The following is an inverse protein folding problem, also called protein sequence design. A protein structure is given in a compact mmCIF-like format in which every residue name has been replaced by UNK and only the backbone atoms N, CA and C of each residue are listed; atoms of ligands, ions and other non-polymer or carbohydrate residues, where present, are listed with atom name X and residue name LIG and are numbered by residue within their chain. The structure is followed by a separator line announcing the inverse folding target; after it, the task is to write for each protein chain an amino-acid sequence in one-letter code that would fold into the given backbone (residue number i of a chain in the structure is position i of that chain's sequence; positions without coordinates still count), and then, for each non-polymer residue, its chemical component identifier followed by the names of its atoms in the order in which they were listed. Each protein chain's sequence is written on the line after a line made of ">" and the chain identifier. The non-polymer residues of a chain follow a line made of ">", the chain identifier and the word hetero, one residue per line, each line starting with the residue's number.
data_IF_339090015947
#
_entry.id   IF_339090015947
#
_cell.length_a   1.000
_cell.length_b   1.000
_cell.length_c   1.000
_cell.angle_alpha   90.00
_cell.angle_beta   90.00
_cell.angle_gamma   90.00
#
_symmetry.space_group_name_H-M   'P 1'
#
loop_
_entity.id
_entity.type
_entity.pdbx_description
1 polymer ?
#
# COMPACT_ATOMS: atom_id res chain seq x y z
N UNK A 1 8.33 -27.49 -9.06
CA UNK A 1 9.28 -26.93 -8.87
C UNK A 1 9.32 -26.16 -7.76
N UNK A 2 9.89 -26.82 -6.07
CA UNK A 2 8.94 -26.07 -5.37
C UNK A 2 9.89 -24.65 -5.18
N UNK A 3 9.06 -23.71 -5.19
CA UNK A 3 9.80 -22.08 -4.85
C UNK A 3 10.27 -22.39 -3.85
N UNK A 4 11.24 -22.05 -3.97
CA UNK A 4 11.84 -21.78 -2.36
C UNK A 4 11.09 -20.68 -1.25
N UNK A 5 10.50 -20.38 -0.35
CA UNK A 5 9.47 -20.11 0.14
C UNK A 5 10.39 -18.89 0.99
N UNK A 6 11.74 -18.79 0.62
CA UNK A 6 13.06 -17.72 1.44
C UNK A 6 13.51 -17.07 0.52
N UNK A 7 12.83 -16.98 -0.81
CA UNK A 7 13.34 -16.03 -1.86
C UNK A 7 12.55 -15.30 -2.22
N UNK A 8 13.12 -13.84 -2.55
CA UNK A 8 12.33 -12.72 -3.26
C UNK A 8 11.44 -12.91 -3.91
N UNK A 9 10.26 -12.24 -4.34
CA UNK A 9 9.57 -12.49 -5.10
C UNK A 9 9.78 -11.91 -7.05
N UNK A 10 9.91 -12.69 -7.77
CA UNK A 10 10.24 -11.75 -9.22
C UNK A 10 8.93 -10.86 -9.62
N UNK A 11 9.31 -9.77 -10.18
CA UNK A 11 8.23 -9.20 -11.43
C UNK A 11 7.13 -10.31 -11.66
N UNK A 12 8.31 -11.66 -12.91
CA UNK A 12 7.43 -12.62 -13.24
C UNK A 12 6.62 -13.57 -11.86
N UNK A 13 6.63 -13.42 -10.88
CA UNK A 13 5.91 -14.30 -10.31
C UNK A 13 4.45 -13.29 -10.16
N UNK A 14 4.60 -11.84 -10.11
CA UNK A 14 3.24 -10.78 -9.91
C UNK A 14 2.70 -11.20 -11.25
N UNK A 15 3.77 -10.86 -12.31
CA UNK A 15 2.53 -10.94 -13.37
C UNK A 15 2.43 -12.66 -13.87
N UNK A 16 2.74 -13.58 -13.39
CA UNK A 16 2.13 -14.60 -13.85
C UNK A 16 0.83 -14.82 -12.99
N UNK A 17 0.36 -14.02 -11.85
CA UNK A 17 -0.41 -13.99 -10.39
C UNK A 17 -1.84 -13.01 -11.48
N UNK A 18 -1.55 -12.25 -12.00
CA UNK A 18 -2.02 -11.12 -13.35
C UNK A 18 -2.78 -11.70 -13.85
N UNK A 19 -2.02 -12.15 -14.99
CA UNK A 19 -2.20 -12.79 -15.99
C UNK A 19 -3.13 -13.93 -15.86
N UNK A 20 -2.62 -15.20 -14.80
CA UNK A 20 -3.94 -16.33 -14.36
C UNK A 20 -5.10 -15.95 -13.30
N UNK A 21 -5.19 -14.97 -13.46
CA UNK A 21 -6.44 -14.05 -12.37
C UNK A 21 -6.34 -14.78 -11.32
N UNK A 22 -5.84 -15.24 -10.49
CA UNK A 22 -5.15 -15.72 -9.02
C UNK A 22 -4.89 -14.45 -8.07
N UNK A 23 -5.77 -13.24 -7.92
CA UNK A 23 -5.25 -12.39 -7.15
C UNK A 23 -6.44 -12.51 -5.55
N UNK A 24 -5.81 -13.46 -4.62
CA UNK A 24 -6.36 -13.36 -3.48
C UNK A 24 -6.65 -11.80 -2.15
N UNK A 25 -5.83 -11.09 -3.01
CA UNK A 25 -5.75 -9.84 -2.10
C UNK A 25 -6.54 -8.83 -2.90
N UNK A 26 -7.31 -8.74 -3.93
CA UNK A 26 -8.30 -8.17 -4.93
C UNK A 26 -9.58 -8.69 -3.59
N UNK A 27 -10.27 -7.56 -3.17
CA UNK A 27 -11.48 -7.20 -2.87
C UNK A 27 -12.92 -6.74 -3.28
N UNK A 28 -12.17 -6.73 -4.83
CA UNK A 28 -13.22 -6.11 -6.25
C UNK A 28 -14.15 -4.44 -5.61
N UNK A 29 -13.10 -3.97 -4.45
CA UNK A 29 -14.04 -2.35 -4.33
C UNK A 29 -13.32 -1.78 -3.21
N UNK A 30 -13.53 -0.48 -3.24
CA UNK A 30 -12.81 0.63 -1.88
C UNK A 30 -13.19 0.38 -0.62
N UNK A 31 -12.08 -0.61 0.66
CA UNK A 31 -12.87 -0.26 2.03
C UNK A 31 -13.28 0.61 2.85
N UNK A 32 -14.42 0.57 3.50
CA UNK A 32 -15.11 1.46 3.94
C UNK A 32 -14.76 2.63 4.86
N UNK A 33 -13.28 1.98 5.51
CA UNK A 33 -12.62 2.48 5.95
C UNK A 33 -11.72 3.39 5.53
N UNK A 34 -11.23 3.02 4.33
CA UNK A 34 -10.73 4.03 3.80
C UNK A 34 -12.03 5.13 3.27
N UNK A 35 -13.22 5.00 2.93
CA UNK A 35 -13.93 6.46 2.81
C UNK A 35 -14.16 6.98 3.70
N UNK A 36 -14.19 6.33 5.18
CA UNK A 36 -14.47 7.28 6.40
C UNK A 36 -13.22 8.27 6.99
N UNK A 37 -12.11 7.77 6.42
CA UNK A 37 -11.12 8.37 6.79
C UNK A 37 -10.92 9.39 5.68
N UNK A 38 -11.09 9.35 4.50
CA UNK A 38 -10.98 10.60 3.65
C UNK A 38 -12.55 11.64 4.08
N UNK A 39 -13.54 10.86 4.05
CA UNK A 39 -14.53 12.02 4.56
C UNK A 39 -14.20 13.06 5.51
N UNK A 40 -13.70 12.27 6.70
CA UNK A 40 -13.17 13.23 7.77
C UNK A 40 -11.95 14.11 7.82
N UNK A 41 -10.60 13.97 6.52
CA UNK A 41 -9.53 14.88 6.18
C UNK A 41 -10.85 15.52 5.28
N UNK A 42 -11.44 15.22 4.18
CA UNK A 42 -11.98 16.12 3.23
C UNK A 42 -13.04 17.30 3.99
N UNK A 43 -13.62 16.93 5.15
CA UNK A 43 -14.58 17.87 6.28
C UNK A 43 -13.59 18.68 6.91
N UNK A 44 -12.31 18.74 6.65
CA UNK A 44 -11.26 19.80 7.56
C UNK A 44 -10.57 20.47 6.02
N UNK A 45 -11.12 19.97 4.68
CA UNK A 45 -10.31 20.61 3.91
C UNK A 45 -9.19 20.03 3.42
N UNK A 46 -8.98 18.90 3.62
CA UNK A 46 -7.02 18.36 3.83
C UNK A 46 -6.88 16.90 2.23
N UNK A 47 -7.43 17.23 1.51
CA UNK A 47 -7.88 16.08 0.40
C UNK A 47 -7.81 16.72 -0.46
N UNK A 48 -8.60 17.64 -1.33
CA UNK A 48 -8.30 17.98 -2.91
C UNK A 48 -7.24 18.82 -3.22
N UNK A 49 -7.06 18.31 -4.02
CA UNK A 49 -6.08 18.98 -4.37
C UNK A 49 -4.61 18.34 -4.25
N UNK A 50 -4.50 17.66 -2.92
CA UNK A 50 -3.36 16.72 -2.34
C UNK A 50 -2.83 15.63 -3.09
N UNK A 51 -1.69 15.66 -3.08
CA UNK A 51 -0.90 14.21 -3.87
C UNK A 51 -0.81 12.97 -2.65
N UNK A 52 -0.66 11.65 -3.79
CA UNK A 52 -1.14 10.30 -2.71
C UNK A 52 -0.64 9.67 -3.62
N UNK A 53 0.15 8.81 -2.99
CA UNK A 53 1.14 7.48 -3.73
C UNK A 53 0.66 6.25 -3.17
N UNK A 54 0.38 5.57 -4.54
CA UNK A 54 -0.21 4.15 -4.38
C UNK A 54 0.73 2.83 -4.38
N UNK A 55 1.76 2.63 -3.73
CA UNK A 55 2.71 1.45 -4.14
C UNK A 55 1.71 0.20 -4.46
N UNK A 56 2.16 -0.53 -4.93
CA UNK A 56 1.58 -2.35 -5.34
C UNK A 56 0.26 -1.90 -5.59
N UNK A 57 -0.41 -0.82 -6.39
CA UNK A 57 -1.92 -0.63 -6.60
C UNK A 57 -2.58 -1.81 -6.95
N UNK A 58 -2.00 -3.00 -7.92
CA UNK A 58 -2.56 -4.01 -8.32
C UNK A 58 -3.97 -3.85 -8.64
N UNK A 59 -5.04 -3.43 -8.67
CA UNK A 59 -6.43 -3.24 -9.41
C UNK A 59 -7.07 -1.70 -9.08
N UNK A 60 -6.30 -1.46 -8.23
CA UNK A 60 -6.15 -0.36 -8.21
C UNK A 60 -7.88 1.15 -7.91
N UNK A 61 -8.42 -0.05 -6.90
CA UNK A 61 -9.87 0.67 -6.62
C UNK A 61 -9.44 1.77 -6.02
N UNK A 62 -8.92 1.77 -5.00
CA UNK A 62 -8.47 2.72 -4.16
C UNK A 62 -7.87 4.20 -4.83
N UNK A 63 -6.95 3.71 -6.00
CA UNK A 63 -6.68 5.22 -7.15
C UNK A 63 -7.96 5.62 -7.57
N UNK A 64 -9.10 5.04 -8.14
CA UNK A 64 -9.89 5.68 -8.62
C UNK A 64 -10.93 6.15 -7.52
N UNK A 65 -11.00 6.05 -6.49
CA UNK A 65 -11.69 6.45 -5.50
C UNK A 65 -11.32 7.88 -4.93
N UNK A 66 -10.06 7.56 -4.62
CA UNK A 66 -8.80 8.92 -4.41
C UNK A 66 -8.98 10.10 -5.32
N UNK A 67 -9.00 9.86 -6.99
CA UNK A 67 -9.06 10.70 -7.72
C UNK A 67 -10.46 11.54 -7.58
N UNK A 68 -11.57 10.47 -7.52
CA UNK A 68 -12.65 11.01 -7.55
C UNK A 68 -13.06 12.12 -6.22
N UNK A 69 -12.18 12.21 -5.39
CA UNK A 69 -12.29 13.02 -4.36
C UNK A 69 -11.15 13.93 -4.80
N UNK A 70 -10.94 14.22 -6.34
CA UNK A 70 -9.73 15.69 -6.23
C UNK A 70 -8.32 15.18 -5.37
N UNK A 71 -7.97 14.64 -5.56
CA UNK A 71 -6.44 13.69 -4.99
C UNK A 71 -5.70 13.68 -6.19
N UNK A 72 -4.56 14.34 -6.04
CA UNK A 72 -3.49 13.54 -7.83
C UNK A 72 -2.90 12.80 -6.88
N UNK A 73 -3.50 11.29 -7.97
CA UNK A 73 -3.04 10.44 -7.89
C UNK A 73 -2.24 9.60 -8.13
N UNK A 74 -0.49 9.03 -8.10
CA UNK A 74 0.04 8.04 -8.77
C UNK A 74 -0.05 6.68 -7.91
N UNK A 75 -0.16 5.55 -8.70
CA UNK A 75 -0.54 4.69 -8.58
C UNK A 75 0.57 3.59 -9.21
N UNK A 76 1.99 3.01 -8.62
CA UNK A 76 3.01 2.18 -9.37
C UNK A 76 2.68 0.61 -9.01
N UNK A 77 2.74 -0.05 -9.54
CA UNK A 77 3.21 -1.24 -9.50
C UNK A 77 4.22 -1.98 -10.17
N UNK A 78 5.13 -3.06 -9.97
CA UNK A 78 6.41 -3.74 -10.15
C UNK A 78 5.74 -4.50 -12.09
N UNK A 79 4.08 -5.11 -11.98
CA UNK A 79 4.23 -6.11 -12.91
C UNK A 79 3.21 -5.26 -13.74
N UNK A 80 3.53 -5.31 -15.25
CA UNK A 80 2.97 -4.09 -16.01
C UNK A 80 0.93 -5.10 -16.34
N UNK A 81 1.06 -6.21 -16.43
CA UNK A 81 -0.69 -7.03 -16.04
C UNK A 81 -1.14 -6.06 -15.12
N UNK A 82 -0.58 -6.02 -13.62
CA UNK A 82 -1.08 -4.97 -13.04
C UNK A 82 -1.87 -3.89 -13.26
N UNK A 83 -0.88 -3.13 -13.73
CA UNK A 83 -1.17 -1.45 -13.96
C UNK A 83 -2.02 -1.60 -15.54
N UNK A 84 -2.03 -2.83 -16.68
CA UNK A 84 -2.99 -3.02 -17.35
C UNK A 84 -4.42 -2.80 -17.45
N UNK A 85 -4.32 -4.01 -15.76
CA UNK A 85 -6.11 -4.00 -15.51
C UNK A 85 -6.25 -2.68 -14.53
N UNK A 86 -5.26 -2.65 -13.98
CA UNK A 86 -5.75 -1.14 -13.26
C UNK A 86 -5.96 0.27 -13.70
N UNK A 87 -5.84 0.02 -15.25
CA UNK A 87 -6.35 1.03 -16.19
C UNK A 87 -7.26 1.06 -16.52
N UNK A 88 -7.70 -0.19 -16.91
CA UNK A 88 -9.18 -0.91 -16.88
C UNK A 88 -10.37 -0.28 -16.51
N UNK A 89 -9.99 -0.55 -14.83
CA UNK A 89 -10.96 -0.48 -13.98
C UNK A 89 -11.07 1.07 -13.55
N UNK A 90 -9.93 1.38 -13.71
CA UNK A 90 -10.03 3.43 -12.90
C UNK A 90 -11.04 3.78 -14.53
N UNK A 91 -10.11 3.49 -15.49
CA UNK A 91 -10.86 3.89 -17.04
C UNK A 91 -10.52 5.57 -17.21
N UNK A 92 -11.23 6.54 -17.17
CA UNK A 92 -10.80 7.98 -17.71
C UNK A 92 -10.45 9.04 -16.81
N UNK A 93 -10.85 8.51 -15.25
CA UNK A 93 -10.36 9.08 -13.86
C UNK A 93 -8.52 9.42 -14.00
N UNK A 94 -8.46 10.66 -13.53
CA UNK A 94 -6.98 11.52 -13.89
C UNK A 94 -6.42 10.55 -12.75
N UNK A 95 -5.96 9.20 -12.97
CA UNK A 95 -4.71 8.31 -12.42
C UNK A 95 -3.56 8.59 -13.16
N UNK A 96 -2.31 9.05 -12.55
CA UNK A 96 -0.65 8.73 -12.71
C UNK A 96 -0.42 6.97 -12.79
N UNK A 97 -0.40 6.27 -13.61
CA UNK A 97 0.44 5.28 -13.77
C UNK A 97 1.40 4.79 -14.19
N UNK A 98 2.56 4.19 -13.36
CA UNK A 98 3.52 4.04 -13.65
C UNK A 98 4.05 1.90 -13.50
N UNK A 99 4.75 1.79 -14.04
CA UNK A 99 5.18 0.20 -13.70
C UNK A 99 7.07 0.54 -13.14
N UNK A 100 6.49 0.31 -12.09
CA UNK A 100 7.87 1.29 -11.63
C UNK A 100 7.86 0.43 -10.10
N UNK A 101 9.60 0.23 -9.81
CA UNK A 101 9.86 -0.03 -8.31
C UNK A 101 9.36 0.81 -6.80
N UNK A 102 8.95 0.63 -5.98
CA UNK A 102 8.91 1.51 -5.12
C UNK A 102 9.96 1.59 -4.48
N UNK A 103 11.13 1.34 -4.86
CA UNK A 103 12.64 0.96 -3.69
C UNK A 103 13.17 2.09 -4.80
N UNK A 104 13.27 2.43 -6.40
CA UNK A 104 14.10 2.83 -6.99
C UNK A 104 13.08 4.50 -7.44
N UNK A 105 12.30 5.15 -6.27
CA UNK A 105 11.46 5.41 -6.92
C UNK A 105 12.24 7.24 -6.59
N UNK A 106 12.08 8.18 -7.35
CA UNK A 106 12.97 9.38 -6.99
C UNK A 106 12.11 10.70 -6.62
N UNK A 107 10.95 10.65 -7.34
CA UNK A 107 9.81 11.83 -6.53
C UNK A 107 9.85 11.67 -5.26
N UNK A 108 9.39 12.80 -4.78
CA UNK A 108 9.86 12.71 -3.24
C UNK A 108 8.51 13.91 -2.45
N UNK A 109 7.82 14.71 -3.16
CA UNK A 109 6.48 15.49 -2.48
C UNK A 109 5.17 14.99 -2.22
N UNK A 110 4.77 13.80 -1.98
CA UNK A 110 3.87 13.56 -1.74
C UNK A 110 2.90 13.56 -0.09
N UNK A 111 1.67 14.42 -0.34
CA UNK A 111 1.11 14.26 0.47
C UNK A 111 0.87 13.23 1.71
N UNK A 112 0.48 11.88 0.80
CA UNK A 112 0.00 10.52 1.60
C UNK A 112 0.39 9.68 0.96
N UNK A 113 0.98 8.75 1.73
CA UNK A 113 1.17 7.24 0.81
C UNK A 113 0.08 6.44 1.33
N UNK A 114 -0.51 5.71 1.10
CA UNK A 114 -1.76 4.53 0.76
C UNK A 114 -1.25 3.52 0.83
N UNK A 115 -1.03 2.45 2.18
CA UNK A 115 -1.05 1.13 2.52
C UNK A 115 -1.56 0.52 2.49
N UNK A 116 -1.79 -1.11 1.34
CA UNK A 116 -2.94 -2.44 1.68
C UNK A 116 -2.46 -3.19 1.10
N UNK A 117 -1.60 -4.51 1.61
CA UNK A 117 -1.21 -5.67 0.82
C UNK A 117 0.13 -4.90 -0.16
N UNK A 118 0.48 -4.11 0.36
CA UNK A 118 2.14 -3.92 -0.03
C UNK A 118 3.48 -3.95 0.77
N UNK A 119 3.35 -3.74 2.00
CA UNK A 119 4.45 -3.63 2.90
C UNK A 119 4.56 -5.45 2.80
N UNK A 120 3.45 -6.13 2.79
CA UNK A 120 3.60 -7.92 3.32
C UNK A 120 3.82 -8.45 2.28
N UNK A 121 3.98 -7.68 0.94
CA UNK A 121 4.55 -8.12 -0.17
C UNK A 121 6.29 -8.42 -0.15
N UNK A 122 6.48 -7.29 0.19
CA UNK A 122 7.99 -7.23 0.12
C UNK A 122 8.65 -8.19 1.36
N UNK A 123 9.44 -8.98 0.56
CA UNK A 123 10.13 -10.15 1.29
C UNK A 123 10.72 -8.92 2.15
N UNK A 124 10.85 -9.72 3.82
CA UNK A 124 11.76 -9.66 4.94
C UNK A 124 13.38 -8.73 4.56
N UNK A 125 13.80 -9.67 3.30
CA UNK A 125 15.82 -9.10 3.66
C UNK A 125 15.80 -7.05 3.00
N UNK A 126 14.02 -6.92 2.46
CA UNK A 126 14.43 -5.20 1.93
C UNK A 126 13.21 -4.80 3.26
N UNK A 127 12.81 -4.95 3.99
CA UNK A 127 12.09 -4.37 4.43
C UNK A 127 12.63 -2.92 5.42
N UNK A 128 13.76 -3.24 5.51
CA UNK A 128 14.93 -2.14 6.16
C UNK A 128 14.68 -0.86 5.77
N UNK A 129 14.67 -0.83 4.59
CA UNK A 129 14.86 -0.41 3.51
C UNK A 129 13.50 0.67 2.99
N UNK A 130 12.05 -0.05 3.52
CA UNK A 130 11.23 0.74 3.16
C UNK A 130 11.07 2.09 4.16
N UNK A 131 11.42 2.11 5.14
CA UNK A 131 11.19 3.78 6.10
C UNK A 131 11.90 4.66 5.36
N UNK A 132 12.80 4.83 5.43
CA UNK A 132 13.91 5.17 4.70
C UNK A 132 13.48 5.93 3.25
N UNK A 133 13.16 4.80 2.39
CA UNK A 133 12.24 5.61 1.41
C UNK A 133 10.96 6.11 1.46
N UNK A 134 10.15 5.47 2.02
CA UNK A 134 8.77 6.05 2.36
C UNK A 134 9.13 7.62 3.34
N UNK A 135 10.01 7.93 4.04
CA UNK A 135 10.53 9.46 4.12
C UNK A 135 11.09 9.98 3.06
N UNK A 136 11.16 9.64 2.33
CA UNK A 136 12.74 10.83 1.29
C UNK A 136 11.31 10.73 0.09
N UNK A 137 9.90 9.98 0.09
CA UNK A 137 9.27 10.29 -0.73
C UNK A 137 7.86 11.12 -0.42
N UNK A 138 7.62 11.34 1.49
CA UNK A 138 7.07 12.49 2.21
C UNK A 138 7.34 13.51 2.26
N UNK A 139 6.15 14.46 1.83
CA UNK A 139 6.67 15.83 2.61
C UNK A 139 6.63 15.96 3.95
N UNK A 140 7.07 17.10 4.48
CA UNK A 140 7.38 16.93 6.07
C UNK A 140 5.89 16.59 6.73
N UNK A 141 5.19 17.07 6.70
CA UNK A 141 3.56 17.33 7.22
C UNK A 141 3.36 15.69 6.51
N UNK A 142 3.67 15.21 5.62
CA UNK A 142 3.31 14.05 4.81
C UNK A 142 2.98 12.59 5.44
N UNK A 143 2.01 11.45 5.51
CA UNK A 143 1.54 10.47 6.28
C UNK A 143 1.35 9.41 5.46
N UNK A 144 1.58 8.17 5.99
CA UNK A 144 1.58 6.95 5.75
C UNK A 144 0.48 6.53 6.05
N UNK A 145 -1.17 5.96 5.57
CA UNK A 145 -2.13 5.57 6.23
C UNK A 145 -2.42 3.84 5.28
N UNK A 146 -3.07 3.25 6.10
CA UNK A 146 -3.98 1.94 5.27
C UNK A 146 -4.23 0.93 6.20
N UNK A 147 -3.62 -0.17 5.64
CA UNK A 147 -3.88 -1.53 6.13
C UNK A 147 -2.91 -2.42 6.43
N UNK A 148 -2.31 -2.64 7.76
CA UNK A 148 -1.18 -3.57 7.60
C UNK A 148 -1.64 -4.62 8.12
N UNK A 149 -0.81 -5.25 7.23
CA UNK A 149 -1.18 -7.26 7.70
C UNK A 149 -0.23 -7.79 8.83
N UNK A 150 -0.39 -8.00 9.69
CA UNK A 150 0.25 -7.84 11.24
C UNK A 150 -0.03 -9.55 11.84
N UNK A 151 1.17 -10.23 11.21
CA UNK A 151 0.86 -11.78 11.51
C UNK A 151 2.12 -12.79 12.69
N UNK A 152 1.38 -13.32 14.02
CA UNK A 152 2.73 -14.14 14.71
C UNK A 152 2.58 -15.46 14.10
N UNK A 153 2.27 -16.08 13.38
CA UNK A 153 2.18 -17.70 13.18
C UNK A 153 2.67 -17.88 12.42
N UNK A 154 2.20 -17.03 10.93
CA UNK A 154 2.93 -17.27 9.34
C UNK A 154 4.53 -17.29 9.54
N UNK A 155 5.10 -18.21 8.54
CA UNK A 155 6.13 -18.86 8.59
C UNK A 155 6.80 -18.17 7.23
N UNK A 156 6.12 -18.01 6.17
CA UNK A 156 6.51 -18.06 4.64
C UNK A 156 5.32 -16.86 3.53
N UNK A 157 5.74 -16.18 3.17
CA UNK A 157 4.96 -15.60 2.41
C UNK A 157 5.34 -15.34 0.47
N UNK A 158 4.83 -14.72 0.32
CA UNK A 158 3.61 -13.84 0.23
C UNK A 158 2.04 -14.01 0.77
N UNK A 159 1.39 -13.71 1.28
CA UNK A 159 1.93 -12.17 2.42
C UNK A 159 2.91 -12.47 3.75
N UNK A 160 4.40 -11.69 3.74
CA UNK A 160 5.52 -11.60 4.35
C UNK A 160 5.01 -11.63 5.89
N UNK A 161 4.66 -12.13 6.89
CA UNK A 161 4.47 -11.99 8.34
C UNK A 161 5.39 -10.46 8.54
N UNK A 162 4.63 -9.49 9.58
CA UNK A 162 5.17 -8.67 10.77
C UNK A 162 5.01 -8.50 11.81
N UNK A 163 5.26 -8.95 13.02
CA UNK A 163 4.84 -8.19 14.52
C UNK A 163 4.29 -7.26 14.28
N UNK A 164 3.26 -7.04 15.46
CA UNK A 164 3.29 -5.19 15.88
C UNK A 164 4.69 -4.36 16.41
N UNK A 165 5.12 -5.53 17.29
CA UNK A 165 6.40 -4.82 17.94
C UNK A 165 7.39 -4.83 16.89
N UNK A 166 7.45 -5.68 15.74
CA UNK A 166 8.74 -5.61 14.26
C UNK A 166 8.33 -4.49 13.44
N UNK A 167 6.66 -3.96 13.57
CA UNK A 167 6.50 -2.93 12.41
C UNK A 167 7.00 -1.69 13.14
N UNK A 168 6.29 -1.51 14.42
CA UNK A 168 6.91 0.11 15.44
C UNK A 168 8.36 -0.47 14.98
N UNK A 169 9.14 -1.28 15.48
CA UNK A 169 10.45 -1.20 15.59
C UNK A 169 11.09 -0.63 14.48
N UNK A 170 10.79 -1.23 13.08
CA UNK A 170 10.88 -0.78 11.71
C UNK A 170 10.44 0.75 11.53
N UNK A 171 9.61 1.19 12.17
CA UNK A 171 9.03 2.45 11.48
C UNK A 171 9.79 3.91 12.80
N UNK A 172 10.59 3.13 13.84
CA UNK A 172 10.87 4.18 15.17
C UNK A 172 11.47 4.89 14.52
N UNK A 173 11.79 6.23 15.21
CA UNK A 173 13.01 7.25 14.49
C UNK A 173 12.78 7.66 13.29
N UNK A 174 12.26 7.55 12.71
CA UNK A 174 11.48 7.57 11.28
C UNK A 174 9.85 8.66 11.19
N UNK A 175 9.35 7.67 11.60
CA UNK A 175 7.71 7.95 11.78
C UNK A 175 7.43 7.91 13.18
N UNK A 176 6.13 8.63 13.56
CA UNK A 176 5.40 8.46 14.91
C UNK A 176 4.04 8.00 14.32
N UNK A 177 3.37 7.05 15.23
CA UNK A 177 2.08 6.14 14.72
C UNK A 177 1.35 7.09 15.62
N UNK A 178 -0.11 7.57 14.44
CA UNK A 178 -0.51 8.05 15.18
C UNK A 178 -2.48 7.59 15.19
N UNK A 179 -2.46 6.45 14.75
CA UNK A 179 -3.86 5.68 15.29
C UNK A 179 -3.20 3.99 14.80
N UNK A 180 -3.71 3.29 15.55
CA UNK A 180 -4.01 1.71 15.34
C UNK A 180 -5.11 1.28 15.71
N UNK A 181 -6.06 0.67 14.79
CA UNK A 181 -7.40 0.54 15.32
C UNK A 181 -7.51 -0.66 14.18
N UNK A 182 -8.67 -1.78 15.12
CA UNK A 182 -8.93 -2.91 14.06
C UNK A 182 -10.08 -2.50 13.34
N UNK A 183 -10.11 -3.24 12.41
CA UNK A 183 -10.89 -2.90 11.20
C UNK A 183 -11.80 -4.30 10.50
N UNK A 184 -13.01 -4.06 10.10
CA UNK A 184 -13.77 -5.07 9.81
C UNK A 184 -13.48 -5.07 8.30
N UNK A 185 -13.27 -3.92 7.40
CA UNK A 185 -12.83 -4.27 5.84
C UNK A 185 -11.87 -5.32 5.56
N UNK A 186 -11.48 -6.71 6.26
CA UNK A 186 -10.55 -7.41 6.06
C UNK A 186 -10.70 -8.35 4.98
N UNK A 187 -9.12 -8.22 3.97
CA UNK A 187 -9.36 -9.05 3.28
C UNK A 187 -8.94 -10.78 3.35
N UNK A 188 -9.67 -11.49 2.94
CA UNK A 188 -10.22 -13.18 3.27
C UNK A 188 -8.89 -13.39 3.53
N UNK A 189 -7.93 -13.41 2.50
CA UNK A 189 -6.26 -13.90 2.55
C UNK A 189 -5.41 -13.49 3.90
N UNK A 190 -5.67 -12.59 4.62
CA UNK A 190 -5.08 -12.35 5.82
C UNK A 190 -6.11 -12.82 7.04
N UNK A 191 -7.16 -13.36 6.96
CA UNK A 191 -7.51 -13.72 8.59
C UNK A 191 -8.16 -13.50 9.69
N UNK A 192 -7.90 -12.20 9.16
CA UNK A 192 -8.46 -11.15 10.39
C UNK A 192 -7.68 -10.18 10.79
N UNK A 193 -6.22 -10.33 10.30
CA UNK A 193 -4.91 -9.84 10.77
C UNK A 193 -4.44 -8.66 10.05
N UNK A 194 -5.86 -7.64 9.82
CA UNK A 194 -4.97 -6.13 9.38
C UNK A 194 -5.34 -4.76 10.30
N UNK A 195 -4.57 -4.30 10.19
CA UNK A 195 -4.98 -3.05 11.14
C UNK A 195 -4.89 -1.70 10.31
N UNK A 196 -6.04 -1.00 10.56
CA UNK A 196 -5.40 0.30 10.21
C UNK A 196 -4.61 1.31 11.30
N UNK A 197 -3.44 1.54 10.91
CA UNK A 197 -2.86 2.04 11.03
C UNK A 197 -2.83 3.74 10.29
N UNK A 198 -2.02 4.83 10.85
CA UNK A 198 -1.70 6.19 10.50
C UNK A 198 -0.30 6.62 10.98
N UNK A 199 0.12 6.72 10.30
CA UNK A 199 1.71 7.48 10.61
C UNK A 199 2.49 8.74 9.75
N UNK A 200 2.29 9.61 10.65
CA UNK A 200 3.26 10.96 10.49
C UNK A 200 4.82 10.88 10.54
N UNK A 201 5.70 11.59 9.65
CA UNK A 201 6.80 11.69 9.16
C UNK A 201 7.58 12.50 10.76
N UNK A 202 8.75 11.58 11.36
CA UNK A 202 9.07 12.66 12.44
C UNK A 202 10.22 13.96 11.94
N UNK A 203 10.03 14.78 12.02
CA UNK A 203 10.88 16.07 11.54
C UNK A 203 12.15 16.17 12.43
#
# INVERSE_FOLDING_TARGET
>A
MSVDADQPRSVEFWDNLYKEGRLPWDCGGVPERLRRFIELENGEGRVAGKSVLIPGCGSAYEAAYLASRGMQVTAIDVSEPAIERARSIVGDLPVRFEVSDFFELVQNDFDFVYERAFLCAIHPSFRDRFPAVLRSLLKDDGKLFGFFFVDTERKSGPPYPITEVNLSTLMTGLFQQEADESTEDQLAVFEGKERWQVWSKVL
#
